data_IF_920879094658
#
_entry.id   IF_920879094658
#
_cell.length_a   1.000
_cell.length_b   1.000
_cell.length_c   1.000
_cell.angle_alpha   90.00
_cell.angle_beta   90.00
_cell.angle_gamma   90.00
#
_symmetry.space_group_name_H-M   'P 1'
#
loop_
_entity.id
_entity.type
_entity.pdbx_description
1 polymer ?
#
# COMPACT_ATOMS: atom_id res chain seq x y z
N UNK A 1 -9.13 35.60 -36.01
CA UNK A 1 -7.94 34.63 -35.79
C UNK A 1 -7.25 35.13 -34.36
N UNK A 2 -7.52 36.02 -33.87
CA UNK A 2 -6.85 36.16 -32.58
C UNK A 2 -7.41 35.43 -31.64
N UNK A 3 -9.37 35.13 -31.53
CA UNK A 3 -9.87 34.40 -30.62
C UNK A 3 -9.09 32.57 -30.88
N UNK A 4 -9.28 32.33 -31.85
CA UNK A 4 -9.07 30.98 -32.43
C UNK A 4 -8.00 30.46 -31.69
N UNK A 5 -6.98 31.11 -31.45
CA UNK A 5 -5.75 30.86 -31.12
C UNK A 5 -5.71 30.60 -29.31
N UNK A 6 -6.71 31.76 -28.30
CA UNK A 6 -6.83 31.33 -27.53
C UNK A 6 -7.60 30.25 -26.87
N UNK A 7 -9.00 29.98 -27.98
CA UNK A 7 -9.34 28.66 -27.65
C UNK A 7 -8.68 27.10 -27.87
N UNK A 8 -7.64 27.36 -28.71
CA UNK A 8 -6.64 26.03 -28.57
C UNK A 8 -5.71 26.24 -27.61
N UNK A 9 -5.38 26.85 -26.64
CA UNK A 9 -4.90 27.20 -25.30
C UNK A 9 -5.27 26.83 -24.34
N UNK A 10 -6.67 26.92 -24.88
CA UNK A 10 -8.01 26.61 -23.24
C UNK A 10 -8.23 24.95 -23.37
N UNK A 11 -8.31 24.68 -24.24
CA UNK A 11 -8.58 22.82 -24.79
C UNK A 11 -7.36 22.18 -23.97
N UNK A 12 -6.27 22.66 -24.65
CA UNK A 12 -4.62 22.07 -24.12
C UNK A 12 -4.76 21.86 -23.11
N UNK A 13 -5.07 23.22 -22.18
CA UNK A 13 -4.77 23.34 -20.69
C UNK A 13 -5.95 22.35 -19.67
N UNK A 14 -6.83 22.45 -20.61
CA UNK A 14 -7.94 20.99 -20.12
C UNK A 14 -7.26 19.28 -20.09
N UNK A 15 -6.64 19.19 -21.00
CA UNK A 15 -6.22 17.92 -21.60
C UNK A 15 -5.11 17.52 -20.59
N UNK A 16 -4.46 18.51 -19.96
CA UNK A 16 -3.57 18.20 -19.16
C UNK A 16 -4.24 17.87 -18.07
N UNK A 17 -5.20 18.66 -17.15
CA UNK A 17 -5.96 18.71 -16.57
C UNK A 17 -6.25 17.03 -16.19
N UNK A 18 -6.71 16.69 -17.19
CA UNK A 18 -7.36 15.15 -17.19
C UNK A 18 -6.17 14.20 -17.02
N UNK A 19 -5.21 14.38 -17.50
CA UNK A 19 -4.06 13.98 -17.24
C UNK A 19 -3.07 13.00 -16.08
N UNK A 20 -3.21 14.76 -15.18
CA UNK A 20 -2.65 14.74 -13.76
C UNK A 20 -3.95 13.74 -12.44
N UNK A 21 -5.36 13.01 -13.01
CA UNK A 21 -6.09 12.19 -12.10
C UNK A 21 -6.06 10.89 -12.65
N UNK A 22 -5.01 10.91 -13.17
CA UNK A 22 -4.73 9.15 -13.42
C UNK A 22 -3.53 8.52 -12.68
N UNK A 23 -4.34 7.62 -11.63
CA UNK A 23 -3.46 7.06 -10.90
C UNK A 23 -2.07 8.00 -10.18
N UNK A 24 -1.64 6.97 -8.96
CA UNK A 24 -0.45 7.70 -8.22
C UNK A 24 1.04 6.80 -8.60
N UNK A 25 2.11 6.82 -8.38
CA UNK A 25 3.14 5.91 -7.75
C UNK A 25 2.44 5.05 -6.60
N UNK A 26 3.13 3.30 -6.90
CA UNK A 26 3.09 2.80 -5.97
C UNK A 26 4.23 3.19 -4.79
N UNK A 27 3.58 3.28 -3.63
CA UNK A 27 4.73 3.26 -2.50
C UNK A 27 5.33 1.85 -2.21
N UNK A 28 6.27 1.34 -1.93
CA UNK A 28 6.95 -0.11 -1.73
C UNK A 28 7.12 0.53 -0.62
N UNK A 29 7.05 -0.38 1.12
CA UNK A 29 7.74 -0.04 2.07
C UNK A 29 9.02 -0.73 2.32
N UNK A 30 9.94 -0.27 2.51
CA UNK A 30 11.09 -0.73 2.90
C UNK A 30 11.73 -0.75 4.33
N UNK A 31 11.97 -2.00 4.92
CA UNK A 31 12.54 -1.50 6.41
C UNK A 31 11.85 -0.60 7.31
N UNK A 32 10.58 -0.94 7.37
CA UNK A 32 9.98 -0.10 7.91
C UNK A 32 10.11 -0.46 9.72
N UNK A 33 10.27 0.48 10.57
CA UNK A 33 10.60 0.06 11.66
C UNK A 33 9.76 -0.70 12.80
N UNK A 34 9.96 -1.77 13.33
CA UNK A 34 9.21 -2.92 14.43
C UNK A 34 9.19 -2.64 15.86
N UNK A 35 9.20 -1.59 16.81
CA UNK A 35 9.63 -1.38 17.86
C UNK A 35 8.42 -2.01 18.77
N UNK A 36 8.60 -2.55 20.39
CA UNK A 36 7.36 -2.79 21.10
C UNK A 36 7.50 -1.69 22.02
N UNK A 37 6.37 -1.93 22.61
CA UNK A 37 5.90 -0.22 23.79
C UNK A 37 7.64 -0.48 24.97
N UNK A 38 8.14 -1.71 25.62
CA UNK A 38 8.82 -1.14 25.94
C UNK A 38 10.77 -0.81 25.44
N UNK A 39 10.66 -0.76 23.82
CA UNK A 39 11.88 0.70 23.74
C UNK A 39 11.74 -0.11 22.71
N UNK A 40 11.97 -1.93 22.53
CA UNK A 40 13.20 -2.84 22.22
C UNK A 40 12.65 -3.30 20.94
N UNK A 41 13.30 -4.08 19.67
CA UNK A 41 13.38 -4.29 18.68
C UNK A 41 11.96 -5.19 18.54
N UNK A 42 11.15 -5.56 18.08
CA UNK A 42 10.44 -6.65 18.07
C UNK A 42 10.84 -7.92 16.85
N UNK A 43 10.28 -9.54 18.32
CA UNK A 43 10.31 -10.25 17.36
C UNK A 43 10.06 -10.55 15.93
N UNK A 44 10.21 -11.17 14.68
CA UNK A 44 10.25 -11.83 13.82
C UNK A 44 8.42 -12.29 13.82
N UNK A 45 8.33 -12.68 15.16
CA UNK A 45 7.28 -13.42 15.66
C UNK A 45 6.14 -12.18 16.25
N UNK A 46 6.44 -11.68 17.20
CA UNK A 46 6.05 -10.41 17.25
C UNK A 46 5.43 -10.04 16.27
N UNK A 47 6.13 -9.54 14.87
CA UNK A 47 5.39 -8.81 14.17
C UNK A 47 5.18 -9.57 13.34
N UNK A 48 4.55 -10.56 12.93
CA UNK A 48 4.06 -11.39 12.30
C UNK A 48 2.75 -11.27 13.04
N UNK A 49 2.35 -11.83 14.10
CA UNK A 49 1.25 -11.49 14.63
C UNK A 49 0.73 -10.07 14.79
N UNK A 50 1.45 -9.31 14.90
CA UNK A 50 0.99 -7.72 14.62
C UNK A 50 0.02 -7.42 13.64
N UNK A 51 1.41 -7.65 12.64
CA UNK A 51 0.59 -7.67 10.91
C UNK A 51 -0.89 -8.36 10.93
N UNK A 52 -0.86 -9.73 11.65
CA UNK A 52 -2.29 -10.37 11.21
C UNK A 52 -3.37 -9.42 12.26
N UNK A 53 -3.09 -9.24 13.62
CA UNK A 53 -3.88 -8.58 14.27
C UNK A 53 -4.53 -7.51 13.84
N UNK A 54 -3.16 -6.46 13.33
CA UNK A 54 -4.01 -5.08 12.34
C UNK A 54 -4.82 -5.45 11.31
N UNK A 55 -3.87 -6.18 10.38
CA UNK A 55 -4.63 -6.18 9.01
C UNK A 55 -6.39 -6.87 9.06
N UNK A 56 -6.58 -8.03 10.48
CA UNK A 56 -7.60 -8.93 10.21
C UNK A 56 -9.10 -7.92 9.97
N UNK A 57 -9.28 -6.78 11.24
CA UNK A 57 -10.38 -6.31 11.32
C UNK A 57 -11.02 -5.41 10.11
N UNK A 58 -9.78 -4.78 9.41
CA UNK A 58 -9.67 -4.55 7.97
C UNK A 58 -10.23 -4.97 6.61
N UNK A 59 -10.08 -6.75 6.73
CA UNK A 59 -10.26 -7.67 6.03
C UNK A 59 -9.57 -8.29 4.99
N UNK A 60 -7.82 -7.78 5.52
CA UNK A 60 -6.60 -8.14 5.08
C UNK A 60 -6.60 -10.00 5.63
N UNK A 61 -6.00 -10.29 4.80
CA UNK A 61 -5.81 -12.25 4.99
C UNK A 61 -4.50 -11.93 4.73
N UNK A 62 -3.57 -12.24 5.85
CA UNK A 62 -2.00 -12.40 6.07
C UNK A 62 -1.73 -13.19 6.68
N UNK A 63 -1.13 -14.42 5.32
CA UNK A 63 -0.85 -15.96 5.43
C UNK A 63 0.64 -15.95 5.70
N UNK A 64 1.53 -16.83 6.27
CA UNK A 64 3.22 -17.12 6.10
C UNK A 64 3.40 -17.55 4.39
N UNK A 65 4.27 -17.39 3.96
CA UNK A 65 4.58 -17.48 2.80
C UNK A 65 5.94 -18.16 2.73
N UNK A 66 6.62 -18.10 4.25
CA UNK A 66 8.12 -19.13 4.08
C UNK A 66 8.48 -18.34 4.92
N UNK A 67 9.69 -18.61 5.41
CA UNK A 67 10.31 -18.17 6.65
C UNK A 67 10.86 -16.52 6.42
N UNK A 68 10.02 -15.51 7.79
CA UNK A 68 9.89 -14.27 7.35
C UNK A 68 9.33 -13.58 6.32
N UNK A 69 8.49 -14.39 5.33
CA UNK A 69 7.62 -13.88 4.38
C UNK A 69 6.53 -14.41 4.59
N UNK A 70 5.17 -13.62 4.26
CA UNK A 70 3.91 -13.21 4.31
C UNK A 70 3.26 -12.73 3.10
N UNK A 71 2.19 -13.39 2.29
CA UNK A 71 1.08 -13.12 1.94
C UNK A 71 0.14 -11.96 2.50
N UNK A 72 -0.24 -10.99 1.46
CA UNK A 72 -1.10 -10.04 2.43
C UNK A 72 -2.03 -9.53 1.09
N UNK A 73 -3.56 -10.49 1.34
CA UNK A 73 -4.28 -10.08 0.04
C UNK A 73 -5.65 -9.16 0.92
N UNK A 74 -6.22 -8.01 0.19
CA UNK A 74 -7.12 -7.58 0.93
C UNK A 74 -8.31 -7.83 -0.99
N UNK A 75 -9.73 -7.59 -0.25
CA UNK A 75 -10.73 -7.93 -1.15
C UNK A 75 -11.18 -6.73 -0.63
N UNK A 76 -11.62 -5.74 -1.51
CA UNK A 76 -12.55 -4.92 -1.27
C UNK A 76 -14.08 -5.16 -2.17
N UNK A 77 -15.22 -4.99 -1.15
CA UNK A 77 -16.43 -5.23 -1.87
C UNK A 77 -16.79 -6.05 -3.02
N UNK A 78 -15.46 -7.32 -3.08
CA UNK A 78 -16.06 -8.33 -4.75
C UNK A 78 -15.36 -7.38 -5.37
N UNK A 79 -14.94 -6.28 -5.57
CA UNK A 79 -14.15 -5.59 -6.78
C UNK A 79 -13.01 -5.73 -7.36
N UNK A 80 -12.66 -4.69 -5.64
CA UNK A 80 -11.60 -4.20 -5.96
C UNK A 80 -10.25 -5.32 -5.05
N UNK A 81 -9.22 -6.48 -5.78
CA UNK A 81 -8.00 -6.95 -4.49
C UNK A 81 -6.98 -6.44 -4.97
N UNK A 82 -6.29 -6.27 -4.03
CA UNK A 82 -4.56 -6.26 -3.79
C UNK A 82 -4.19 -7.10 -3.23
N UNK A 83 -2.62 -7.40 -3.62
CA UNK A 83 -1.99 -8.75 -2.83
C UNK A 83 -0.63 -7.64 -2.97
N UNK A 84 0.20 -8.17 -1.77
CA UNK A 84 2.03 -7.53 -1.77
C UNK A 84 2.56 -8.81 -0.79
N UNK A 85 3.88 -8.57 -1.04
CA UNK A 85 4.82 -9.63 -0.65
C UNK A 85 5.31 -8.67 0.79
N UNK A 86 5.30 -9.12 1.67
CA UNK A 86 5.71 -8.90 3.40
C UNK A 86 7.05 -9.58 3.53
N UNK A 87 7.60 -8.82 4.17
CA UNK A 87 8.62 -9.51 4.50
C UNK A 87 9.57 -8.93 5.95
N UNK A 88 9.76 -9.86 6.79
CA UNK A 88 10.02 -9.53 7.85
C UNK A 88 11.33 -10.16 8.95
N UNK A 89 11.87 -9.83 9.72
CA UNK A 89 12.96 -10.22 10.16
C UNK A 89 12.68 -8.98 11.84
N UNK A 90 13.77 -9.50 12.86
CA UNK A 90 13.66 -9.33 13.97
C UNK A 90 13.78 -7.17 13.98
N UNK A 91 12.86 -6.18 14.56
CA UNK A 91 12.82 -5.01 14.63
C UNK A 91 12.63 -4.11 13.16
N UNK A 92 12.42 -5.29 11.88
CA UNK A 92 11.76 -4.40 10.80
C UNK A 92 10.83 -5.29 9.92
N UNK A 93 10.05 -4.98 9.15
CA UNK A 93 9.48 -5.40 7.87
C UNK A 93 9.43 -4.74 6.61
N UNK A 94 9.05 -5.06 5.67
CA UNK A 94 8.73 -4.39 4.38
C UNK A 94 7.50 -5.01 3.68
N UNK A 95 6.66 -3.84 3.17
CA UNK A 95 5.69 -4.21 2.44
C UNK A 95 5.80 -3.64 0.69
N UNK A 96 5.51 -4.85 -0.07
CA UNK A 96 5.99 -4.33 -1.62
C UNK A 96 4.65 -4.95 -2.40
N UNK A 97 4.14 -4.17 -3.00
CA UNK A 97 3.14 -4.40 -4.31
C UNK A 97 3.21 -6.08 -4.90
N UNK A 98 2.51 -6.32 -4.93
CA UNK A 98 2.44 -7.86 -5.85
C UNK A 98 1.22 -8.03 -7.03
N UNK A 99 0.51 -7.96 -6.85
CA UNK A 99 -0.73 -7.57 -7.75
C UNK A 99 -1.81 -7.06 -7.17
N UNK A 100 -2.61 -6.51 -8.09
CA UNK A 100 -4.28 -6.26 -8.04
C UNK A 100 -5.43 -6.63 -9.25
N UNK A 101 -6.72 -6.25 -8.89
CA UNK A 101 -7.69 -6.33 -9.74
C UNK A 101 -8.20 -5.19 -9.51
N UNK A 102 -8.87 -4.46 -10.46
CA UNK A 102 -9.65 -3.19 -11.13
C UNK A 102 -9.19 -1.80 -10.17
N UNK A 103 -7.40 -2.01 -9.68
CA UNK A 103 -7.18 -0.96 -8.78
C UNK A 103 -6.61 0.41 -10.15
N UNK A 104 -7.08 0.28 -11.54
CA UNK A 104 -5.96 0.66 -12.52
C UNK A 104 -4.39 0.54 -12.73
N UNK A 105 -3.93 -0.39 -12.54
CA UNK A 105 -2.57 -0.43 -12.32
C UNK A 105 -1.98 -0.87 -14.01
N UNK A 106 -0.73 -0.07 -14.26
CA UNK A 106 -0.21 0.21 -15.14
C UNK A 106 1.47 -0.10 -15.03
N UNK A 107 1.57 -1.39 -15.60
CA UNK A 107 3.04 -1.98 -15.94
C UNK A 107 4.25 -0.73 -16.26
N UNK A 108 3.62 -0.04 -17.16
CA UNK A 108 4.78 0.31 -17.66
C UNK A 108 5.24 1.66 -16.78
N UNK A 109 4.25 2.11 -16.23
CA UNK A 109 4.66 3.84 -15.09
C UNK A 109 4.65 3.42 -13.84
N UNK A 110 3.92 2.12 -13.44
CA UNK A 110 4.11 1.53 -12.01
C UNK A 110 3.04 2.46 -11.10
N UNK A 111 2.09 3.25 -11.99
CA UNK A 111 0.78 3.74 -11.50
C UNK A 111 -0.18 2.96 -11.01
N UNK A 112 -0.57 3.57 -10.32
CA UNK A 112 -2.13 2.24 -9.40
C UNK A 112 -3.15 3.59 -8.58
N UNK A 113 -4.22 3.05 -8.58
CA UNK A 113 -5.40 4.17 -7.91
C UNK A 113 -4.90 4.16 -6.60
N UNK A 114 -4.59 5.25 -6.06
CA UNK A 114 -4.76 5.92 -4.67
C UNK A 114 -4.41 5.29 -3.93
N UNK A 115 -6.06 4.78 -3.52
CA UNK A 115 -6.68 3.37 -2.25
C UNK A 115 -5.29 2.91 -2.03
N UNK A 116 -4.82 2.20 -3.03
CA UNK A 116 -3.34 1.25 -2.84
C UNK A 116 -2.58 1.76 -1.16
N UNK A 117 -2.22 2.96 -1.52
CA UNK A 117 -0.92 3.30 -0.70
C UNK A 117 -2.00 3.65 0.42
N UNK A 118 -3.39 4.07 0.74
CA UNK A 118 -3.72 4.35 1.64
C UNK A 118 -3.88 3.36 2.43
N UNK A 119 -4.52 2.13 1.82
CA UNK A 119 -5.04 0.95 2.82
C UNK A 119 -3.80 0.42 2.98
N UNK A 120 -2.55 0.09 2.39
CA UNK A 120 -1.20 -0.17 2.86
C UNK A 120 -0.70 0.80 3.88
N UNK A 121 -0.36 1.77 3.83
CA UNK A 121 -0.42 2.82 4.96
C UNK A 121 -1.24 2.96 6.39
N UNK A 122 -2.70 2.42 6.39
CA UNK A 122 -3.68 2.13 7.49
C UNK A 122 -2.81 0.76 8.11
N UNK A 123 -2.27 -0.43 7.05
CA UNK A 123 -2.04 -1.03 7.45
C UNK A 123 -0.96 -1.36 8.54
N UNK A 124 0.51 -0.52 8.17
CA UNK A 124 1.19 -0.39 8.79
C UNK A 124 0.73 0.54 10.31
N UNK A 125 0.06 1.81 9.98
CA UNK A 125 -0.05 2.71 11.13
C UNK A 125 -0.94 2.02 12.02
N UNK A 126 -1.82 0.47 11.88
CA UNK A 126 -2.31 0.06 12.82
C UNK A 126 -1.37 -1.24 13.50
N UNK A 127 -0.54 -1.94 12.76
CA UNK A 127 0.20 -2.64 13.04
C UNK A 127 1.34 -1.98 13.86
N UNK A 128 1.57 -0.53 13.79
CA UNK A 128 2.28 -0.06 15.12
C UNK A 128 1.83 -0.47 16.43
N UNK A 129 0.54 0.21 16.09
CA UNK A 129 -0.61 0.21 17.38
C UNK A 129 -0.65 -1.19 17.82
N UNK A 130 -0.90 -2.60 17.46
CA UNK A 130 -0.67 -3.44 17.88
C UNK A 130 0.96 -3.69 18.82
N UNK A 131 2.33 -3.13 17.76
CA UNK A 131 3.26 -3.68 18.90
C UNK A 131 3.39 -2.90 20.05
N UNK A 132 2.72 -1.62 20.16
CA UNK A 132 2.47 -1.42 21.25
C UNK A 132 1.95 -1.50 22.71
N UNK A 133 1.14 -2.49 22.36
CA UNK A 133 0.12 -3.43 23.04
C UNK A 133 1.34 -3.96 23.73
N UNK A 134 0.66 -3.92 25.51
CA UNK A 134 1.77 -5.19 26.38
C UNK A 134 1.13 -6.70 25.77
#
# INVERSE_FOLDING_TARGET
>A
MKILRLLAAVLAFVALNAHARSGVPILNHEGVPAITASGKPASAEQIRAALQAAGAPRGWQITPAGNGKALAVLNVRGKHSISADISYAAGQYSIKYRDSTNMNYEAGTNLIHPKYNMWVQTLIDDTRIQLYKP
#
